data_IF_980573321382
#
_entry.id   IF_980573321382
#
_cell.length_a   1.000
_cell.length_b   1.000
_cell.length_c   1.000
_cell.angle_alpha   90.00
_cell.angle_beta   90.00
_cell.angle_gamma   90.00
#
_symmetry.space_group_name_H-M   'P 1'
#
loop_
_entity.id
_entity.type
_entity.pdbx_description
1 polymer ?
#
# COMPACT_ATOMS: atom_id res chain seq x y z
N UNK A 1 -15.94 13.95 0.87
CA UNK A 1 -15.79 13.04 2.37
C UNK A 1 -14.07 12.61 2.23
N UNK A 2 -13.70 13.78 2.74
CA UNK A 2 -11.79 12.88 2.75
C UNK A 2 -11.92 11.98 3.56
N UNK A 3 -10.84 10.78 3.67
CA UNK A 3 -10.78 9.48 4.19
C UNK A 3 -9.07 9.34 4.50
N UNK A 4 -8.53 10.63 4.01
CA UNK A 4 -7.03 10.13 4.42
C UNK A 4 -6.28 11.72 4.68
N UNK A 5 -5.44 12.01 5.51
CA UNK A 5 -4.82 13.44 5.35
C UNK A 5 -3.07 13.24 5.58
N UNK A 6 -2.36 13.61 3.99
CA UNK A 6 -0.92 13.29 4.29
C UNK A 6 -0.43 14.81 5.26
N UNK A 7 1.11 14.98 5.42
CA UNK A 7 1.15 15.90 6.26
C UNK A 7 1.52 17.16 5.50
N UNK A 8 2.11 16.75 3.94
CA UNK A 8 2.32 17.75 3.08
C UNK A 8 1.71 18.23 1.45
N UNK A 9 0.43 16.84 1.84
CA UNK A 9 -0.41 16.74 0.56
C UNK A 9 -1.31 17.27 0.72
N UNK A 10 -2.05 17.07 2.00
CA UNK A 10 -3.52 17.78 2.37
C UNK A 10 -4.36 16.58 2.41
N UNK A 11 -5.91 16.32 2.25
CA UNK A 11 -6.52 15.45 2.32
C UNK A 11 -6.60 14.83 0.87
N UNK A 12 -6.93 13.26 0.97
CA UNK A 12 -6.98 12.14 0.15
C UNK A 12 -8.24 11.87 -0.26
N UNK A 13 -8.49 11.85 -1.75
CA UNK A 13 -9.72 10.93 -2.54
C UNK A 13 -10.05 9.72 -1.91
N UNK A 14 -10.63 8.70 -1.93
CA UNK A 14 -10.28 7.21 -1.70
C UNK A 14 -9.70 6.39 -2.49
N UNK A 15 -9.59 6.89 -3.60
CA UNK A 15 -8.96 5.99 -4.59
C UNK A 15 -7.03 6.07 -4.15
N UNK A 16 -6.97 7.28 -3.65
CA UNK A 16 -6.00 7.48 -3.56
C UNK A 16 -4.81 6.80 -2.34
N UNK A 17 -5.56 6.38 -1.15
CA UNK A 17 -4.34 5.78 -0.16
C UNK A 17 -5.39 3.93 -0.74
N UNK A 18 -6.04 3.85 -1.30
CA UNK A 18 -6.34 2.29 -2.08
C UNK A 18 -4.76 2.25 -2.54
N UNK A 19 -4.64 2.88 -4.11
CA UNK A 19 -3.24 2.89 -4.85
C UNK A 19 -2.19 2.88 -3.78
N UNK A 20 -1.95 3.56 -2.56
CA UNK A 20 -0.88 3.26 -1.73
C UNK A 20 -0.74 2.10 -0.97
N UNK A 21 -2.11 1.56 -0.43
CA UNK A 21 -1.95 0.50 0.12
C UNK A 21 -2.20 -0.69 -0.64
N UNK A 22 -1.74 -0.59 -1.89
CA UNK A 22 -1.26 -1.89 -2.86
C UNK A 22 -0.17 -2.61 -2.71
N UNK A 23 0.99 -1.78 -2.22
CA UNK A 23 2.43 -2.88 -1.98
C UNK A 23 3.07 -1.64 -0.91
N UNK A 24 2.51 -1.90 0.42
CA UNK A 24 3.03 -0.99 1.30
C UNK A 24 3.40 -1.88 2.52
N UNK A 25 4.47 -1.29 3.18
CA UNK A 25 4.20 -1.50 4.60
C UNK A 25 3.50 -0.08 5.68
N UNK A 26 2.50 -1.22 6.31
CA UNK A 26 1.28 -0.73 7.08
C UNK A 26 1.04 -0.90 8.34
N UNK A 27 1.26 0.25 9.49
CA UNK A 27 1.31 0.58 10.28
C UNK A 27 0.14 1.00 10.79
N UNK A 28 -0.74 0.53 11.50
CA UNK A 28 -2.08 0.74 12.12
C UNK A 28 -2.29 1.48 13.73
N UNK A 29 -3.46 2.53 13.86
CA UNK A 29 -3.14 3.52 15.45
C UNK A 29 -4.69 3.42 15.21
N UNK A 30 -5.21 2.59 15.85
CA UNK A 30 -6.96 3.49 16.38
C UNK A 30 -6.94 4.33 17.48
N UNK A 31 -7.68 5.13 17.55
CA UNK A 31 -7.92 6.14 18.69
C UNK A 31 -9.53 6.15 18.84
N UNK A 32 -9.46 6.68 20.33
CA UNK A 32 -10.61 7.06 21.18
C UNK A 32 -11.70 8.32 20.50
N UNK A 33 -12.64 8.62 20.91
CA UNK A 33 -13.06 9.91 20.39
C UNK A 33 -12.38 10.67 21.46
N UNK A 34 -11.77 10.53 22.28
CA UNK A 34 -10.88 11.42 22.91
C UNK A 34 -9.57 11.52 22.66
N UNK A 35 -9.23 10.89 21.65
CA UNK A 35 -8.06 10.79 21.08
C UNK A 35 -7.22 9.43 21.99
N UNK A 36 -7.45 9.00 22.56
CA UNK A 36 -6.56 7.84 23.74
C UNK A 36 -6.41 6.87 22.61
N UNK A 37 -5.27 6.26 22.17
CA UNK A 37 -4.68 4.83 21.32
C UNK A 37 -5.51 3.81 22.26
N UNK A 38 -6.49 3.34 21.20
CA UNK A 38 -7.02 2.12 21.62
C UNK A 38 -6.14 0.20 21.23
N UNK A 39 -5.65 0.93 20.38
CA UNK A 39 -5.09 -0.37 19.38
C UNK A 39 -3.87 0.29 18.29
N UNK A 40 -3.16 -0.58 18.56
CA UNK A 40 -1.12 0.00 17.49
C UNK A 40 -1.02 -0.97 17.90
N UNK A 41 -0.57 -1.33 16.39
CA UNK A 41 -0.21 -2.51 15.21
C UNK A 41 1.35 -2.15 14.98
N UNK A 42 2.17 -2.83 14.95
CA UNK A 42 3.18 -2.97 14.16
C UNK A 42 2.92 -2.47 12.76
N UNK A 43 4.43 -2.04 12.02
CA UNK A 43 3.94 -2.29 10.64
C UNK A 43 4.50 -3.75 9.97
N UNK A 44 3.54 -3.89 9.06
CA UNK A 44 3.36 -5.24 8.52
C UNK A 44 3.56 -5.00 6.63
N UNK A 45 4.25 -5.73 6.02
CA UNK A 45 4.30 -5.72 4.62
C UNK A 45 3.11 -6.20 4.17
N UNK A 46 2.13 -5.46 3.43
CA UNK A 46 0.91 -6.22 3.11
C UNK A 46 1.05 -7.30 1.48
N UNK A 47 2.25 -6.85 0.81
CA UNK A 47 2.56 -7.92 0.20
C UNK A 47 4.55 -8.59 1.02
N UNK A 48 4.48 -10.31 0.98
CA UNK A 48 5.42 -10.38 1.36
C UNK A 48 6.59 -10.33 0.35
N UNK A 49 7.29 -10.90 1.14
CA UNK A 49 8.95 -10.93 0.11
C UNK A 49 8.71 -12.27 -0.51
N UNK A 50 7.94 -13.49 -0.64
CA UNK A 50 7.72 -14.86 -0.36
C UNK A 50 6.83 -13.88 -2.02
N UNK A 51 5.72 -13.30 -1.71
CA UNK A 51 4.62 -12.99 -3.02
C UNK A 51 5.22 -12.19 -3.94
N UNK A 52 6.49 -11.43 -3.64
CA UNK A 52 7.00 -10.32 -4.99
C UNK A 52 7.64 -11.36 -5.18
N UNK A 53 8.11 -12.48 -4.77
CA UNK A 53 9.59 -13.43 -5.72
C UNK A 53 8.44 -14.33 -6.62
N UNK A 54 7.24 -14.58 -6.49
CA UNK A 54 6.66 -15.08 -6.91
C UNK A 54 5.96 -14.62 -7.86
N UNK A 55 5.53 -13.22 -8.01
CA UNK A 55 4.95 -12.17 -8.86
C UNK A 55 6.20 -11.86 -10.19
N UNK A 56 7.45 -11.69 -9.05
CA UNK A 56 9.28 -11.36 -10.40
C UNK A 56 8.47 -12.98 -11.45
N UNK A 57 8.24 -14.10 -10.47
CA UNK A 57 9.25 -15.42 -11.20
C UNK A 57 7.69 -15.93 -12.38
N UNK A 58 6.96 -15.56 -12.27
CA UNK A 58 5.59 -15.34 -12.90
C UNK A 58 5.27 -14.16 -14.21
N UNK A 59 5.07 -13.39 -14.14
CA UNK A 59 5.11 -11.91 -14.83
C UNK A 59 6.38 -11.08 -15.57
N UNK A 60 7.40 -11.49 -15.19
CA UNK A 60 8.83 -11.33 -15.33
C UNK A 60 8.91 -9.94 -15.88
N UNK A 61 8.07 -8.82 -15.27
CA UNK A 61 7.23 -7.42 -15.46
C UNK A 61 6.01 -7.14 -15.38
N UNK A 62 5.68 -5.70 -15.39
CA UNK A 62 4.38 -5.44 -15.36
C UNK A 62 3.25 -6.77 -16.15
N UNK A 63 2.64 -7.15 -15.49
CA UNK A 63 1.21 -8.20 -15.96
C UNK A 63 0.04 -7.40 -16.84
N UNK A 64 0.27 -5.79 -17.04
CA UNK A 64 -0.44 -5.11 -17.83
C UNK A 64 0.11 -5.37 -19.71
N UNK A 65 -1.11 -5.90 -20.43
CA UNK A 65 -0.77 -6.18 -21.73
C UNK A 65 0.18 -5.30 -22.42
N UNK A 66 1.18 -5.93 -22.87
CA UNK A 66 2.02 -4.53 -24.10
C UNK A 66 2.65 -4.18 -22.98
N UNK A 67 2.59 -3.80 -21.47
CA UNK A 67 3.59 -3.19 -20.30
C UNK A 67 5.30 -4.06 -20.83
N UNK A 68 6.10 -2.64 -21.25
CA UNK A 68 7.65 -3.89 -20.89
C UNK A 68 8.18 -3.52 -19.68
N UNK A 69 7.51 -2.67 -18.76
CA UNK A 69 8.34 -2.43 -17.12
C UNK A 69 8.93 -3.49 -16.60
N UNK A 70 9.92 -3.16 -16.11
CA UNK A 70 10.57 -4.29 -15.37
C UNK A 70 10.28 -4.46 -13.93
N UNK A 71 10.37 -5.63 -13.24
CA UNK A 71 9.94 -5.81 -12.08
C UNK A 71 10.17 -4.96 -11.21
N UNK A 72 11.36 -4.39 -11.34
CA UNK A 72 11.45 -3.14 -10.15
C UNK A 72 10.80 -1.91 -10.42
N UNK A 73 10.03 -1.91 -11.54
CA UNK A 73 9.03 -0.95 -11.66
C UNK A 73 7.44 -0.64 -11.56
N UNK A 74 7.24 -2.47 -10.85
CA UNK A 74 5.42 -2.52 -10.56
C UNK A 74 5.40 -2.74 -9.44
N UNK A 75 4.26 -2.53 -8.72
CA UNK A 75 3.59 -2.66 -7.77
C UNK A 75 3.31 -3.83 -7.89
N UNK A 76 2.86 -4.39 -6.02
CA UNK A 76 2.00 -5.99 -6.21
C UNK A 76 0.56 -5.56 -6.45
N UNK A 77 -0.46 -5.69 -6.67
CA UNK A 77 -2.06 -5.66 -6.29
C UNK A 77 -2.57 -6.63 -5.97
#
# INVERSE_FOLDING_TARGET
LDVGHMPWLGPLSVSQPRLLGCDCFLSTVLLASHGAPLDAQPGKRLVTAEQRVALIARDKGCAFPGCTCVPAWTDAH
#
